data_IF_581392231412
#
_entry.id   IF_581392231412
#
_cell.length_a   1.000
_cell.length_b   1.000
_cell.length_c   1.000
_cell.angle_alpha   90.00
_cell.angle_beta   90.00
_cell.angle_gamma   90.00
#
_symmetry.space_group_name_H-M   'P 1'
#
loop_
_entity.id
_entity.type
_entity.pdbx_description
1 polymer ?
#
# COMPACT_ATOMS: atom_id res chain seq x y z
N UNK A 1 7.28 16.15 -19.03
CA UNK A 1 5.77 15.41 -18.03
C UNK A 1 6.39 14.95 -16.01
N UNK A 2 7.48 14.82 -16.68
CA UNK A 2 8.16 14.74 -14.80
C UNK A 2 7.17 14.86 -13.88
N UNK A 3 6.63 16.66 -13.29
CA UNK A 3 5.80 16.53 -12.49
C UNK A 3 5.14 16.00 -12.14
N UNK A 4 4.35 15.15 -12.88
CA UNK A 4 2.91 14.49 -13.07
C UNK A 4 3.28 13.23 -11.95
N UNK A 5 4.07 12.58 -12.67
CA UNK A 5 4.28 11.24 -11.99
C UNK A 5 5.43 11.47 -10.48
N UNK A 6 6.13 12.45 -10.44
CA UNK A 6 7.35 12.98 -8.87
C UNK A 6 5.39 12.75 -8.07
N UNK A 7 4.59 12.89 -8.26
CA UNK A 7 3.17 13.71 -7.38
C UNK A 7 2.52 12.67 -6.95
N UNK A 8 2.18 11.58 -8.12
CA UNK A 8 1.49 10.53 -7.61
C UNK A 8 2.19 9.73 -7.04
N UNK A 9 3.97 9.40 -7.31
CA UNK A 9 4.61 8.63 -6.42
C UNK A 9 4.36 9.24 -4.67
N UNK A 10 4.93 10.70 -4.93
CA UNK A 10 4.31 11.01 -3.10
C UNK A 10 3.33 10.86 -2.47
N UNK A 11 2.35 10.66 -3.54
CA UNK A 11 0.46 10.50 -3.10
C UNK A 11 0.40 8.92 -2.75
N UNK A 12 0.69 8.24 -3.15
CA UNK A 12 1.39 6.73 -3.04
C UNK A 12 1.54 6.17 -1.63
N UNK A 13 2.82 6.82 -1.90
CA UNK A 13 4.11 6.74 -0.22
C UNK A 13 2.96 7.07 0.84
N UNK A 14 2.20 8.21 0.76
CA UNK A 14 1.50 9.06 1.87
C UNK A 14 0.39 7.96 2.10
N UNK A 15 0.01 7.31 0.99
CA UNK A 15 -1.28 6.41 1.22
C UNK A 15 -0.79 5.24 2.10
N UNK A 16 0.26 4.61 1.61
CA UNK A 16 0.92 3.39 2.17
C UNK A 16 1.04 3.67 3.64
N UNK A 17 1.88 4.69 4.07
CA UNK A 17 1.65 5.01 5.41
C UNK A 17 0.36 5.21 5.87
N UNK A 18 -0.83 5.62 5.85
CA UNK A 18 -2.38 5.93 6.32
C UNK A 18 -2.38 4.41 6.26
N UNK A 19 -2.30 3.23 5.25
CA UNK A 19 -2.63 1.94 5.52
C UNK A 19 -2.03 1.29 6.59
N UNK A 20 -0.30 1.16 6.73
CA UNK A 20 0.06 1.05 7.64
C UNK A 20 -0.18 0.74 9.19
N UNK A 21 -1.08 2.43 9.31
CA UNK A 21 -1.65 2.83 11.01
C UNK A 21 -3.25 2.87 10.82
N UNK A 22 -3.57 2.35 9.27
CA UNK A 22 -4.73 1.56 9.65
C UNK A 22 -4.87 0.19 10.21
N UNK A 23 -3.77 -0.23 9.31
CA UNK A 23 -3.19 -1.82 10.08
C UNK A 23 -3.19 -2.08 11.41
N UNK A 24 -2.54 -1.49 12.02
CA UNK A 24 -1.96 -0.87 13.53
C UNK A 24 -3.47 -0.75 14.32
N UNK A 25 -4.33 -0.14 13.68
CA UNK A 25 -5.50 0.29 14.88
C UNK A 25 -6.46 -1.15 14.66
N UNK A 26 -6.29 -1.73 13.53
CA UNK A 26 -7.33 -3.12 13.05
C UNK A 26 -6.59 -4.09 13.92
N UNK A 27 -5.31 -4.38 13.93
CA UNK A 27 -4.47 -5.40 14.83
C UNK A 27 -4.97 -4.71 16.18
N UNK A 28 -4.88 -3.90 16.63
CA UNK A 28 -5.12 -3.10 18.17
C UNK A 28 -6.71 -4.10 18.49
N UNK A 29 -7.53 -3.36 18.13
CA UNK A 29 -8.63 -3.86 18.02
C UNK A 29 -9.08 -5.50 18.50
N UNK A 30 -8.60 -6.13 17.07
CA UNK A 30 -8.21 -7.38 17.23
C UNK A 30 -7.73 -8.04 18.55
N UNK A 31 -6.72 -7.80 19.01
CA UNK A 31 -6.04 -7.94 20.42
C UNK A 31 -6.71 -8.01 21.48
N UNK A 32 -7.63 -6.58 21.69
CA UNK A 32 -8.28 -6.50 22.34
C UNK A 32 -10.07 -7.27 22.48
N UNK A 33 -10.20 -7.95 21.53
CA UNK A 33 -11.56 -8.42 21.26
C UNK A 33 -10.79 -9.92 21.82
N UNK A 34 -9.86 -10.66 21.38
CA UNK A 34 -9.10 -11.61 21.15
C UNK A 34 -8.93 -12.29 22.74
N UNK A 35 -7.92 -10.70 23.25
CA UNK A 35 -7.11 -11.04 25.14
C UNK A 35 -8.02 -10.62 25.91
N UNK A 36 -8.36 -9.15 25.40
CA UNK A 36 -8.28 -8.44 26.84
C UNK A 36 -9.93 -8.62 27.05
N UNK A 37 -10.83 -9.28 26.25
CA UNK A 37 -12.16 -9.61 26.38
C UNK A 37 -12.21 -11.35 26.75
N UNK A 38 -11.47 -11.72 26.77
CA UNK A 38 -10.84 -13.18 27.28
C UNK A 38 -11.68 -14.32 27.09
N UNK A 39 -12.83 -14.43 25.57
CA UNK A 39 -13.34 -14.78 24.73
C UNK A 39 -14.48 -15.76 25.43
N UNK A 40 -14.81 -15.32 27.01
CA UNK A 40 -15.75 -15.89 27.46
C UNK A 40 -17.05 -15.18 27.83
N UNK A 41 -17.80 -16.17 27.73
CA UNK A 41 -19.19 -15.44 27.82
C UNK A 41 -19.82 -15.07 29.10
N UNK A 42 -19.90 -13.49 29.41
CA UNK A 42 -20.28 -12.84 30.62
C UNK A 42 -20.88 -14.63 31.71
N UNK A 43 -20.29 -14.42 32.91
CA UNK A 43 -20.84 -15.30 33.89
C UNK A 43 -22.32 -15.04 34.32
N UNK A 44 -23.31 -14.57 33.65
CA UNK A 44 -24.75 -14.21 34.02
C UNK A 44 -25.38 -15.14 35.13
N UNK A 45 -25.25 -16.25 35.50
CA UNK A 45 -25.94 -17.34 35.94
C UNK A 45 -26.28 -18.62 35.19
N UNK A 46 -27.13 -19.03 35.95
CA UNK A 46 -27.76 -20.29 35.02
C UNK A 46 -29.02 -20.34 34.79
N UNK A 47 -29.92 -19.28 34.68
CA UNK A 47 -31.44 -19.16 34.50
C UNK A 47 -31.29 -19.26 32.65
N UNK A 48 -32.84 -18.85 32.61
CA UNK A 48 -32.60 -19.89 31.13
C UNK A 48 -32.61 -18.04 30.27
N UNK A 49 -32.70 -16.49 30.43
CA UNK A 49 -32.25 -15.56 30.43
C UNK A 49 -30.55 -15.04 30.42
N UNK A 50 -30.15 -15.85 31.20
CA UNK A 50 -28.54 -15.42 31.29
C UNK A 50 -27.47 -16.21 30.22
N UNK A 51 -28.55 -17.10 30.07
CA UNK A 51 -27.80 -18.57 29.15
C UNK A 51 -28.02 -17.57 27.49
N UNK A 52 -29.19 -17.02 27.69
CA UNK A 52 -29.80 -16.73 26.17
C UNK A 52 -28.53 -14.78 25.81
N UNK A 53 -28.66 -14.82 26.86
CA UNK A 53 -27.68 -13.43 26.73
C UNK A 53 -26.18 -13.50 26.71
N UNK A 54 -25.85 -14.71 27.48
CA UNK A 54 -24.80 -14.79 27.39
C UNK A 54 -24.14 -15.14 25.67
N UNK A 55 -25.45 -16.25 25.07
CA UNK A 55 -25.01 -16.74 23.46
C UNK A 55 -25.22 -15.34 22.72
N UNK A 56 -25.98 -14.43 23.12
CA UNK A 56 -26.29 -13.34 21.98
C UNK A 56 -24.55 -12.38 22.15
N UNK A 57 -24.02 -12.37 23.12
CA UNK A 57 -23.02 -11.67 23.79
C UNK A 57 -21.98 -12.50 22.70
N UNK A 58 -21.36 -13.86 22.61
CA UNK A 58 -20.47 -14.45 21.86
C UNK A 58 -21.40 -14.50 20.18
N UNK A 59 -22.16 -14.35 20.17
CA UNK A 59 -22.75 -14.08 18.38
C UNK A 59 -22.29 -12.99 18.00
N UNK A 60 -22.27 -11.96 18.87
CA UNK A 60 -22.08 -10.27 18.43
C UNK A 60 -20.56 -10.15 18.52
N UNK A 61 -19.85 -10.82 19.37
CA UNK A 61 -18.26 -10.30 19.75
C UNK A 61 -17.55 -10.99 18.71
N UNK A 62 -18.24 -12.39 17.81
CA UNK A 62 -17.81 -13.29 16.62
C UNK A 62 -17.91 -12.17 15.59
N UNK A 63 -19.12 -11.53 15.21
CA UNK A 63 -19.61 -11.20 14.22
C UNK A 63 -18.55 -9.40 14.24
N UNK A 64 -17.95 -8.73 15.12
CA UNK A 64 -16.89 -8.00 15.40
C UNK A 64 -15.53 -8.64 14.91
N UNK A 65 -15.30 -10.04 15.83
CA UNK A 65 -13.80 -10.20 14.97
C UNK A 65 -14.00 -10.56 13.70
N UNK A 66 -14.73 -10.94 12.74
CA UNK A 66 -15.20 -11.40 11.79
C UNK A 66 -14.91 -9.99 10.72
N UNK A 67 -15.37 -8.86 11.52
CA UNK A 67 -15.40 -7.69 10.75
C UNK A 67 -14.57 -7.03 10.51
N UNK A 68 -13.66 -7.34 11.66
CA UNK A 68 -12.25 -6.76 12.22
C UNK A 68 -11.43 -7.34 11.18
N UNK A 69 -11.34 -8.50 11.17
CA UNK A 69 -10.36 -9.45 9.96
C UNK A 69 -10.76 -9.42 8.78
N UNK A 70 -12.04 -8.88 8.13
CA UNK A 70 -12.06 -8.42 7.16
C UNK A 70 -11.41 -7.20 6.39
N UNK A 71 -11.82 -6.57 7.51
CA UNK A 71 -10.82 -4.94 7.61
C UNK A 71 -9.32 -5.13 7.10
N UNK A 72 -8.81 -5.99 8.30
CA UNK A 72 -7.41 -6.31 7.87
C UNK A 72 -6.68 -7.06 6.59
N UNK A 73 -7.75 -7.83 6.21
CA UNK A 73 -7.07 -8.72 5.13
C UNK A 73 -7.15 -7.33 3.73
N UNK A 74 -8.28 -6.40 3.82
CA UNK A 74 -8.72 -5.45 2.31
C UNK A 74 -7.65 -5.03 2.84
N UNK A 75 -6.96 -4.32 3.85
CA UNK A 75 -6.02 -3.30 4.02
C UNK A 75 -4.82 -4.04 3.54
N UNK A 76 -4.19 -4.94 3.66
CA UNK A 76 -2.96 -5.91 3.46
C UNK A 76 -2.89 -5.83 2.05
N UNK A 77 -4.47 -6.35 1.28
CA UNK A 77 -3.82 -6.41 0.40
C UNK A 77 -4.17 -5.03 -1.02
N UNK A 78 -3.99 -4.33 -0.18
CA UNK A 78 -4.24 -2.63 -0.04
C UNK A 78 -2.71 -2.28 -0.17
N UNK A 79 -2.00 -2.89 0.23
CA UNK A 79 -0.28 -2.45 0.69
C UNK A 79 0.07 -3.59 0.11
N UNK A 80 -0.08 -4.15 -0.60
CA UNK A 80 0.71 -4.93 -1.38
C UNK A 80 0.44 -4.81 -3.20
N UNK A 81 -0.95 -4.01 -3.29
CA UNK A 81 -1.26 -3.61 -4.64
C UNK A 81 -0.28 -2.22 -4.72
N UNK A 82 -0.65 -1.98 -3.41
CA UNK A 82 0.50 -0.34 -3.86
C UNK A 82 1.85 -0.51 -3.80
N UNK A 83 2.31 -1.48 -2.84
CA UNK A 83 4.07 -2.11 -3.15
C UNK A 83 4.95 -2.18 -5.06
N UNK A 84 3.63 -3.16 -5.31
CA UNK A 84 3.54 -3.74 -6.89
C UNK A 84 3.46 -2.51 -7.75
N UNK A 85 2.35 -1.49 -7.42
CA UNK A 85 2.51 -0.73 -8.17
C UNK A 85 3.81 0.65 -8.16
N UNK A 86 4.46 1.01 -7.01
CA UNK A 86 5.21 1.69 -6.63
C UNK A 86 6.35 1.03 -7.19
N UNK A 87 6.78 -0.16 -7.13
CA UNK A 87 8.06 -1.16 -7.88
C UNK A 87 7.44 -1.10 -9.67
N UNK A 88 6.44 -0.89 -9.89
CA UNK A 88 6.74 -0.70 -11.52
C UNK A 88 6.74 0.30 -12.34
N UNK A 89 6.50 1.10 -10.93
CA UNK A 89 6.48 2.40 -11.73
C UNK A 89 8.28 3.39 -11.75
N UNK A 90 8.97 2.78 -10.49
CA UNK A 90 10.41 3.25 -10.49
C UNK A 90 10.90 2.13 -11.49
N UNK A 91 10.37 1.32 -11.56
CA UNK A 91 10.94 0.34 -13.37
C UNK A 91 10.82 0.87 -14.13
N UNK A 92 9.44 1.20 -14.59
CA UNK A 92 9.59 1.89 -16.34
C UNK A 92 10.33 3.64 -15.81
N UNK A 93 10.40 4.10 -14.74
CA UNK A 93 11.20 5.44 -14.62
C UNK A 93 12.17 5.26 -15.05
N UNK A 94 13.19 4.31 -14.09
CA UNK A 94 14.79 4.25 -14.78
C UNK A 94 14.55 3.84 -16.17
N UNK A 95 13.44 2.80 -16.80
CA UNK A 95 13.81 2.73 -18.34
C UNK A 95 13.72 3.68 -18.58
N UNK A 96 12.75 4.59 -18.50
CA UNK A 96 12.91 5.67 -19.48
C UNK A 96 13.62 6.81 -19.65
N UNK A 97 14.66 6.82 -18.31
CA UNK A 97 15.64 7.21 -18.07
C UNK A 97 16.96 6.61 -18.96
N UNK A 98 17.22 5.97 -19.34
CA UNK A 98 17.96 4.83 -19.52
C UNK A 98 18.05 5.24 -21.27
N UNK A 99 16.68 4.75 -21.49
CA UNK A 99 16.04 5.22 -23.55
C UNK A 99 16.37 7.11 -23.22
N UNK A 100 16.01 7.61 -22.65
CA UNK A 100 16.45 9.08 -22.85
C UNK A 100 17.90 9.82 -22.87
N UNK A 101 18.83 9.05 -22.08
CA UNK A 101 20.19 9.14 -22.41
C UNK A 101 20.42 8.25 -23.71
N UNK A 102 20.47 7.40 -24.01
CA UNK A 102 19.87 6.53 -25.10
C UNK A 102 20.10 7.52 -26.65
N UNK A 103 18.74 8.03 -26.34
CA UNK A 103 18.84 8.85 -27.64
C UNK A 103 19.45 10.51 -27.93
N UNK A 104 19.55 10.58 -26.40
CA UNK A 104 20.48 11.87 -26.46
C UNK A 104 22.01 11.61 -27.05
N UNK A 105 22.31 10.65 -26.41
CA UNK A 105 23.87 10.25 -26.67
C UNK A 105 23.61 10.36 -28.72
N UNK A 106 22.91 9.53 -29.14
CA UNK A 106 22.41 9.14 -30.44
C UNK A 106 22.18 10.80 -31.22
N UNK A 107 21.44 11.34 -31.00
CA UNK A 107 21.29 13.00 -31.04
C UNK A 107 22.36 13.53 -31.25
N UNK A 108 23.76 13.47 -30.16
CA UNK A 108 24.69 14.35 -30.11
C UNK A 108 25.92 13.28 -31.00
N UNK A 109 25.59 12.46 -31.35
CA UNK A 109 26.33 12.03 -32.40
C UNK A 109 25.91 12.03 -33.74
N UNK A 110 24.65 12.79 -34.24
CA UNK A 110 24.40 13.40 -35.53
C UNK A 110 24.69 14.75 -35.53
N UNK A 111 24.74 15.54 -34.01
CA UNK A 111 25.28 16.48 -34.54
C UNK A 111 26.18 17.17 -34.89
N UNK A 112 27.76 15.94 -34.19
CA UNK A 112 28.96 15.96 -34.25
C UNK A 112 29.09 15.41 -35.18
N UNK A 113 28.46 14.61 -35.94
CA UNK A 113 28.64 13.96 -37.81
C UNK A 113 28.17 15.10 -38.72
N UNK A 114 27.21 16.32 -38.40
CA UNK A 114 26.56 17.27 -39.27
C UNK A 114 27.64 18.91 -38.80
N UNK A 115 28.77 18.68 -37.89
CA UNK A 115 29.34 19.99 -37.96
C UNK A 115 30.32 19.90 -39.03
N UNK A 116 30.39 21.08 -39.88
CA UNK A 116 30.65 21.24 -41.01
C UNK A 116 32.62 21.36 -40.80
N UNK A 117 33.17 20.11 -41.24
CA UNK A 117 34.76 20.30 -41.30
C UNK A 117 35.13 21.88 -41.30
N UNK A 118 35.92 22.67 -40.69
CA UNK A 118 36.58 23.80 -40.72
C UNK A 118 37.71 23.27 -41.77
N UNK A 119 37.37 23.69 -42.91
CA UNK A 119 38.11 23.57 -44.00
C UNK A 119 39.65 24.07 -43.96
N UNK A 120 40.79 23.45 -43.46
CA UNK A 120 42.16 24.02 -43.30
C UNK A 120 42.58 25.03 -44.10
N UNK A 121 42.56 26.31 -44.23
CA UNK A 121 43.25 27.59 -45.62
C UNK A 121 44.42 27.24 -45.54
N UNK A 122 44.97 26.17 -46.72
CA UNK A 122 46.51 26.28 -46.67
C UNK A 122 47.03 27.82 -47.59
#
# INVERSE_FOLDING_TARGET
MTGRTEVDLLSLEDFHLHLASRLSQVESVLRKLNTEMQCRPPALGSFFDATDKARRYSEVHQSYVDQAERVRQAVLAAQQATSTILSNYRTAEARNAANATDVTAALTGVDRALQPKEDGRV
#
